data_IF_005860495622
#
_entry.id   IF_005860495622
#
_cell.length_a   1.000
_cell.length_b   1.000
_cell.length_c   1.000
_cell.angle_alpha   90.00
_cell.angle_beta   90.00
_cell.angle_gamma   90.00
#
_symmetry.space_group_name_H-M   'P 1'
#
loop_
_entity.id
_entity.type
_entity.pdbx_description
1 polymer ?
#
# COMPACT_ATOMS: atom_id res chain seq x y z
N UNK A 1 1.01 46.82 5.86
CA UNK A 1 0.82 46.32 7.11
C UNK A 1 -0.21 44.72 6.93
N UNK A 2 0.51 44.06 7.00
CA UNK A 2 -0.47 42.38 7.40
C UNK A 2 -0.87 42.99 8.79
N UNK A 3 -2.49 43.07 9.13
CA UNK A 3 -3.12 42.85 10.38
C UNK A 3 -2.98 41.76 10.94
N UNK A 4 -3.00 42.12 12.34
CA UNK A 4 -3.17 40.37 12.97
C UNK A 4 -3.86 39.69 12.70
N UNK A 5 -5.39 40.36 12.32
CA UNK A 5 -6.70 39.88 11.58
C UNK A 5 -6.51 38.58 9.91
N UNK A 6 -5.07 39.73 9.31
CA UNK A 6 -4.94 39.07 8.29
C UNK A 6 -4.03 37.28 8.41
N UNK A 7 -3.21 37.80 9.43
CA UNK A 7 -1.73 36.55 9.50
C UNK A 7 -3.35 35.27 10.23
N UNK A 8 -4.75 35.89 11.33
CA UNK A 8 -5.20 34.78 11.45
C UNK A 8 -5.81 33.93 10.45
N UNK A 9 -5.93 34.98 9.08
CA UNK A 9 -6.94 34.15 8.33
C UNK A 9 -5.93 33.75 7.04
N UNK A 10 -4.54 33.86 6.91
CA UNK A 10 -3.45 32.78 5.95
C UNK A 10 -3.41 31.59 7.04
N UNK A 11 -3.38 31.68 8.65
CA UNK A 11 -3.10 30.74 9.04
C UNK A 11 -4.38 29.30 8.85
N UNK A 12 -5.25 30.33 8.97
CA UNK A 12 -7.04 28.85 8.85
C UNK A 12 -7.00 28.85 7.33
N UNK A 13 -6.72 29.36 6.00
CA UNK A 13 -6.26 29.15 4.93
C UNK A 13 -5.38 28.06 4.68
N UNK A 14 -4.12 28.15 5.08
CA UNK A 14 -3.15 27.01 5.42
C UNK A 14 -3.64 25.94 6.07
N UNK A 15 -4.01 25.83 7.43
CA UNK A 15 -4.78 24.66 8.11
C UNK A 15 -5.59 23.84 7.50
N UNK A 16 -6.51 24.74 6.60
CA UNK A 16 -7.49 24.09 5.39
C UNK A 16 -7.22 23.11 4.18
N UNK A 17 -6.23 23.85 3.81
CA UNK A 17 -5.22 23.33 2.24
C UNK A 17 -4.31 22.01 3.24
N UNK A 18 -3.68 22.09 4.05
CA UNK A 18 -3.31 21.08 4.95
C UNK A 18 -4.28 19.54 4.95
N UNK A 19 -5.32 20.10 5.82
CA UNK A 19 -6.35 19.03 5.97
C UNK A 19 -6.93 18.56 4.54
N UNK A 20 -6.97 18.85 3.57
CA UNK A 20 -7.08 18.85 2.05
C UNK A 20 -6.50 17.79 1.32
N UNK A 21 -4.74 18.20 1.51
CA UNK A 21 -3.95 17.52 0.96
C UNK A 21 -3.21 16.78 0.87
N UNK A 22 -2.68 17.27 2.66
CA UNK A 22 -1.91 16.05 3.44
C UNK A 22 -2.41 14.51 3.38
N UNK A 23 -3.89 14.06 3.27
CA UNK A 23 -4.13 13.17 3.42
C UNK A 23 -3.91 12.36 2.38
N UNK A 24 -3.96 13.05 0.78
CA UNK A 24 -4.17 12.41 -0.56
C UNK A 24 -2.60 12.19 -0.35
N UNK A 25 -1.46 13.17 -0.12
CA UNK A 25 -0.05 12.95 -0.11
C UNK A 25 0.31 11.68 0.96
N UNK A 26 -0.14 11.65 1.81
CA UNK A 26 0.12 10.53 2.85
C UNK A 26 -0.08 9.15 2.22
N UNK A 27 -1.89 8.95 1.68
CA UNK A 27 -1.46 7.90 0.50
C UNK A 27 -0.84 7.62 -0.41
N UNK A 28 -0.26 8.69 -1.48
CA UNK A 28 0.37 8.40 -2.33
C UNK A 28 2.22 7.93 -2.04
N UNK A 29 2.74 8.23 -0.87
CA UNK A 29 3.81 7.97 -0.12
C UNK A 29 3.56 6.35 0.08
N UNK A 30 2.56 5.94 1.08
CA UNK A 30 2.32 4.55 1.22
C UNK A 30 2.24 3.75 0.30
N UNK A 31 1.43 3.96 -0.80
CA UNK A 31 1.23 3.25 -2.15
C UNK A 31 2.87 3.09 -2.78
N UNK A 32 3.73 4.27 -3.03
CA UNK A 32 4.58 3.90 -3.33
C UNK A 32 5.85 3.01 -2.59
N UNK A 33 6.03 3.80 -0.96
CA UNK A 33 6.47 2.11 -0.59
C UNK A 33 5.84 0.72 -0.75
N UNK A 34 4.38 0.58 -0.44
CA UNK A 34 4.16 -0.55 -1.07
C UNK A 34 4.43 -1.57 -2.06
N UNK A 35 4.71 -0.51 -3.19
CA UNK A 35 5.09 -0.81 -4.72
C UNK A 35 6.66 -0.99 -4.66
N UNK A 36 7.62 -0.17 -3.81
CA UNK A 36 8.65 -0.53 -3.70
C UNK A 36 8.58 -1.67 -3.17
N UNK A 37 8.00 -2.55 -2.03
CA UNK A 37 7.79 -3.71 -1.34
C UNK A 37 7.60 -4.65 -2.10
N UNK A 38 6.80 -4.94 -3.60
CA UNK A 38 6.90 -5.66 -4.27
C UNK A 38 7.52 -5.26 -5.56
N UNK A 39 8.15 -4.98 -6.04
CA UNK A 39 9.59 -4.29 -6.77
C UNK A 39 10.39 -5.27 -6.31
N UNK A 40 10.80 -5.40 -4.90
CA UNK A 40 11.71 -6.04 -4.13
C UNK A 40 11.34 -7.11 -3.25
N UNK A 41 10.20 -7.83 -3.56
CA UNK A 41 9.87 -8.94 -3.25
C UNK A 41 9.94 -9.39 -1.33
N UNK A 42 9.63 -8.04 -0.89
CA UNK A 42 9.87 -8.03 0.99
C UNK A 42 9.21 -6.93 1.44
N UNK A 43 8.69 -7.70 2.28
CA UNK A 43 7.76 -6.52 3.46
C UNK A 43 8.75 -5.79 4.39
N UNK A 44 8.85 -4.63 4.63
CA UNK A 44 9.29 -3.33 5.53
C UNK A 44 8.48 -2.49 6.06
N UNK A 45 7.91 -2.31 6.82
CA UNK A 45 7.32 -1.86 7.89
C UNK A 45 8.23 -0.67 8.71
N UNK A 46 9.17 -1.33 9.28
CA UNK A 46 10.03 -0.23 10.51
C UNK A 46 11.91 -0.56 10.36
N UNK A 47 11.84 -0.04 8.74
CA UNK A 47 13.30 0.16 8.63
C UNK A 47 13.86 -1.45 8.39
N UNK A 48 14.01 -2.45 9.15
CA UNK A 48 13.95 -3.75 8.30
C UNK A 48 13.13 -4.03 7.53
N UNK A 49 13.85 -4.86 6.57
CA UNK A 49 13.58 -5.43 5.46
C UNK A 49 13.59 -6.63 5.41
N UNK A 50 12.44 -7.48 6.09
CA UNK A 50 12.36 -9.10 5.49
C UNK A 50 11.66 -9.20 4.28
N UNK A 51 12.63 -10.57 3.61
CA UNK A 51 12.41 -10.93 2.11
C UNK A 51 11.01 -11.68 2.75
N UNK A 52 10.02 -11.68 1.31
CA UNK A 52 8.88 -12.92 1.62
C UNK A 52 9.28 -14.27 2.19
N UNK A 53 8.42 -15.12 2.73
CA UNK A 53 9.28 -15.94 2.48
C UNK A 53 9.03 -17.14 1.31
N UNK A 54 9.96 -18.26 0.89
CA UNK A 54 9.92 -18.64 -0.33
C UNK A 54 9.04 -19.93 -0.35
N UNK A 55 8.20 -20.19 -1.36
CA UNK A 55 7.07 -21.18 -1.09
C UNK A 55 7.33 -22.50 -2.07
N UNK A 56 6.89 -23.29 -2.16
CA UNK A 56 7.52 -24.61 -3.02
C UNK A 56 7.18 -24.27 -4.43
N UNK A 57 7.92 -24.77 -5.01
CA UNK A 57 8.02 -24.68 -6.55
C UNK A 57 8.33 -22.62 -7.25
N UNK A 58 8.42 -21.99 -6.02
CA UNK A 58 8.93 -20.51 -6.83
C UNK A 58 9.78 -20.42 -7.66
N UNK A 59 11.17 -20.81 -7.52
CA UNK A 59 12.10 -21.22 -8.43
C UNK A 59 11.23 -21.84 -9.87
N UNK A 60 10.90 -22.16 -9.74
CA UNK A 60 10.24 -22.61 -10.95
C UNK A 60 9.12 -21.58 -11.85
N UNK A 61 8.58 -20.83 -11.05
CA UNK A 61 7.80 -19.52 -11.97
C UNK A 61 8.64 -18.56 -12.50
N UNK A 62 7.83 -17.51 -13.46
CA UNK A 62 9.24 -16.93 -14.41
C UNK A 62 8.34 -15.66 -14.39
N UNK A 63 7.96 -15.41 -12.92
CA UNK A 63 7.22 -13.94 -12.48
C UNK A 63 7.66 -13.69 -11.16
N UNK A 64 7.52 -12.23 -10.36
CA UNK A 64 8.02 -11.93 -8.89
C UNK A 64 6.85 -12.39 -8.27
N UNK A 65 7.21 -12.30 -6.98
CA UNK A 65 6.26 -13.15 -5.67
C UNK A 65 4.89 -11.91 -5.90
N UNK A 66 3.61 -12.11 -5.39
CA UNK A 66 2.78 -11.37 -5.71
C UNK A 66 2.29 -11.04 -6.70
N UNK A 67 3.00 -11.09 -7.81
CA UNK A 67 2.95 -10.60 -8.90
C UNK A 67 2.23 -11.43 -10.69
N UNK A 68 2.09 -12.57 -10.44
CA UNK A 68 1.18 -13.48 -10.87
C UNK A 68 0.40 -12.78 -12.01
N UNK A 69 -0.92 -12.25 -12.11
CA UNK A 69 -1.35 -11.65 -13.07
C UNK A 69 -0.96 -10.15 -12.86
N UNK A 70 -0.07 -9.90 -11.98
CA UNK A 70 -0.12 -8.45 -11.71
C UNK A 70 -1.63 -7.33 -10.79
N UNK A 71 -2.85 -8.38 -11.10
CA UNK A 71 -4.15 -7.69 -10.81
C UNK A 71 -4.06 -7.19 -9.25
N UNK A 72 -3.61 -7.64 -8.49
CA UNK A 72 -3.16 -7.73 -6.64
C UNK A 72 -2.27 -6.07 -6.71
N UNK A 73 -1.22 -6.27 -7.34
CA UNK A 73 -0.38 -4.92 -7.25
C UNK A 73 -0.97 -3.79 -8.21
N UNK A 74 -1.60 -4.23 -9.17
CA UNK A 74 -2.66 -2.62 -9.57
C UNK A 74 -3.99 -2.05 -9.23
N UNK A 75 -4.32 -2.99 -8.11
CA UNK A 75 -5.88 -3.00 -7.33
C UNK A 75 -5.39 -2.07 -5.74
N UNK A 76 -4.40 -2.11 -5.38
CA UNK A 76 -3.81 -1.48 -4.12
C UNK A 76 -4.25 -0.11 -4.69
N UNK A 77 -5.13 0.28 -3.61
CA UNK A 77 -5.45 2.16 -3.18
C UNK A 77 -5.30 2.62 -2.37
N UNK A 78 -4.64 3.47 -2.04
CA UNK A 78 -4.88 4.67 -1.01
C UNK A 78 -6.72 4.89 -0.85
N UNK A 79 -7.11 5.03 0.16
CA UNK A 79 -8.38 5.27 0.95
C UNK A 79 -7.97 6.29 1.96
N UNK A 80 -8.90 7.08 1.69
CA UNK A 80 -8.79 8.32 2.50
C UNK A 80 -10.25 8.29 3.46
N UNK A 81 -10.44 7.97 4.66
CA UNK A 81 -11.56 8.04 5.61
C UNK A 81 -11.49 9.35 6.15
N UNK A 82 -12.31 10.58 6.17
CA UNK A 82 -12.66 11.75 7.18
C UNK A 82 -13.71 11.07 8.06
N UNK A 83 -12.71 11.09 9.31
CA UNK A 83 -13.32 11.46 10.89
C UNK A 83 -14.22 12.43 11.08
N UNK A 84 -13.43 13.89 10.88
CA UNK A 84 -14.07 15.28 11.14
C UNK A 84 -13.58 15.79 10.28
N UNK A 85 -14.19 17.32 10.26
CA UNK A 85 -13.36 18.40 9.34
C UNK A 85 -11.98 18.24 10.07
N UNK A 86 -11.61 18.08 10.70
CA UNK A 86 -9.72 18.26 11.15
C UNK A 86 -9.06 16.86 11.76
N UNK A 87 -9.78 15.92 11.01
CA UNK A 87 -8.91 14.49 10.66
C UNK A 87 -9.34 13.66 9.98
N UNK A 88 -8.63 12.57 9.41
CA UNK A 88 -9.02 11.74 8.25
C UNK A 88 -7.77 10.80 8.47
N UNK A 89 -8.53 9.21 8.63
CA UNK A 89 -7.41 8.19 8.41
C UNK A 89 -7.56 7.94 6.80
N UNK A 90 -6.29 7.74 6.65
CA UNK A 90 -5.62 7.00 5.43
C UNK A 90 -5.18 5.76 5.98
N UNK A 91 -5.28 4.98 4.61
CA UNK A 91 -5.04 3.37 4.65
C UNK A 91 -4.96 2.88 3.30
N UNK A 92 -4.22 1.71 2.83
CA UNK A 92 -4.22 1.39 1.91
C UNK A 92 -5.04 -0.25 1.47
N UNK A 93 -5.87 -0.31 0.40
CA UNK A 93 -7.41 -1.00 0.32
C UNK A 93 -7.10 -1.13 -1.03
N UNK A 94 -7.67 -3.00 -1.07
CA UNK A 94 -8.00 -3.57 -2.30
C UNK A 94 -9.38 -4.15 -2.52
N UNK A 95 -10.21 -3.64 -3.14
CA UNK A 95 -11.31 -4.41 -3.54
C UNK A 95 -11.36 -6.03 -3.64
N UNK A 96 -10.03 -6.55 -3.89
CA UNK A 96 -9.88 -8.20 -3.92
C UNK A 96 -10.00 -8.69 -2.50
N UNK A 97 -10.68 -9.78 -2.00
CA UNK A 97 -11.19 -9.92 -0.47
C UNK A 97 -9.85 -10.71 0.55
N UNK A 98 -8.92 -9.91 -0.06
CA UNK A 98 -7.97 -9.34 0.92
C UNK A 98 -6.93 -10.56 0.35
N UNK A 99 -6.78 -11.65 0.43
CA UNK A 99 -5.91 -12.55 0.13
C UNK A 99 -6.19 -13.96 -1.21
N UNK A 100 -7.31 -13.84 -1.59
CA UNK A 100 -7.80 -14.98 -2.76
C UNK A 100 -7.07 -15.73 -3.67
N UNK A 101 -6.00 -14.88 -3.51
CA UNK A 101 -4.79 -15.54 -4.38
C UNK A 101 -3.77 -14.30 -3.65
N UNK A 102 -3.03 -14.86 -2.91
CA UNK A 102 -2.15 -14.52 -1.87
C UNK A 102 -1.14 -15.34 -2.59
N UNK A 103 -1.57 -16.53 -3.46
CA UNK A 103 -0.82 -16.25 -4.62
C UNK A 103 -1.66 -17.34 -5.68
N UNK A 104 -2.45 -17.72 -5.18
CA UNK A 104 -3.42 -19.33 -6.11
C UNK A 104 -4.39 -19.32 -6.83
N UNK A 105 -5.66 -18.50 -6.33
CA UNK A 105 -6.64 -19.12 -6.65
C UNK A 105 -7.64 -19.87 -5.70
N UNK A 106 -8.61 -19.13 -5.30
CA UNK A 106 -9.73 -19.80 -4.49
C UNK A 106 -11.05 -19.12 -5.23
N UNK A 107 -11.92 -19.54 -5.53
CA UNK A 107 -13.42 -19.63 -6.17
C UNK A 107 -14.36 -19.32 -5.01
N UNK A 108 -14.65 -18.15 -4.95
CA UNK A 108 -16.13 -17.45 -3.89
C UNK A 108 -17.15 -18.72 -3.92
N UNK A 109 -17.66 -19.20 -2.74
CA UNK A 109 -18.83 -20.50 -2.83
C UNK A 109 -18.03 -22.17 -2.57
N UNK A 110 -16.78 -22.48 -2.51
CA UNK A 110 -15.91 -23.77 -2.79
C UNK A 110 -15.38 -23.57 -0.88
N UNK A 111 -15.73 -25.24 -0.05
CA UNK A 111 -15.28 -25.32 1.37
C UNK A 111 -13.42 -25.50 0.57
N UNK A 112 -12.37 -24.41 1.80
CA UNK A 112 -11.35 -24.71 2.00
C UNK A 112 -10.44 -26.43 2.25
N UNK A 113 -11.33 -27.31 1.13
CA UNK A 113 -10.70 -28.53 1.41
C UNK A 113 -10.01 -28.93 0.33
N UNK A 114 -8.65 -29.41 -0.26
CA UNK A 114 -7.84 -29.28 -1.16
C UNK A 114 -7.07 -28.07 -1.56
N UNK A 115 -5.39 -29.10 -2.11
CA UNK A 115 -4.74 -28.30 -2.92
C UNK A 115 -5.62 -27.67 -3.74
N UNK A 116 -4.60 -25.79 -4.58
CA UNK A 116 -4.90 -25.39 -5.03
C UNK A 116 -3.89 -25.23 -6.26
N UNK A 117 -4.73 -25.38 -7.91
CA UNK A 117 -4.27 -25.49 -8.89
C UNK A 117 -3.46 -24.01 -9.86
N UNK A 118 -2.32 -23.48 -9.97
CA UNK A 118 -2.16 -22.79 -10.53
C UNK A 118 -1.54 -22.53 -11.48
N UNK A 119 -2.16 -22.02 -12.97
CA UNK A 119 -1.58 -21.70 -14.29
C UNK A 119 -0.96 -21.01 -15.02
N UNK A 120 0.40 -20.66 -14.73
CA UNK A 120 0.75 -19.85 -15.47
C UNK A 120 0.47 -18.64 -16.44
N UNK A 121 0.47 -17.43 -16.01
CA UNK A 121 -0.35 -16.26 -16.80
C UNK A 121 0.56 -16.33 -18.15
N UNK A 122 1.32 -16.56 -18.49
CA UNK A 122 1.93 -16.66 -19.96
C UNK A 122 2.67 -18.23 -20.05
N UNK A 123 2.61 -19.38 -20.46
CA UNK A 123 2.61 -21.02 -20.64
C UNK A 123 4.19 -21.10 -19.99
N UNK A 124 4.04 -21.96 -19.08
CA UNK A 124 5.09 -23.32 -19.93
C UNK A 124 4.44 -24.19 -18.59
N UNK A 125 4.35 -24.31 -17.44
CA UNK A 125 3.97 -25.53 -16.33
C UNK A 125 2.67 -24.98 -15.48
N UNK A 126 1.89 -25.91 -15.24
CA UNK A 126 0.74 -26.31 -13.55
C UNK A 126 1.50 -25.97 -12.89
N UNK A 127 1.35 -25.12 -11.55
CA UNK A 127 1.76 -25.50 -10.42
C UNK A 127 0.80 -25.44 -8.91
N UNK A 128 1.27 -26.56 -8.50
CA UNK A 128 0.62 -27.22 -7.13
C UNK A 128 0.98 -26.25 -5.98
N UNK A 129 -0.23 -25.68 -5.40
CA UNK A 129 0.05 -24.95 -4.53
C UNK A 129 -0.65 -25.69 -3.09
N UNK A 130 0.31 -25.47 -1.88
CA UNK A 130 0.12 -26.05 -0.40
C UNK A 130 -1.17 -25.81 0.10
N UNK A 131 -2.10 -26.87 0.86
CA UNK A 131 -3.47 -26.23 1.04
C UNK A 131 -3.22 -25.09 2.36
N UNK A 132 -2.41 -24.54 2.44
CA UNK A 132 -2.09 -23.19 3.51
C UNK A 132 -0.82 -22.64 3.36
N UNK A 133 -0.65 -21.40 2.05
CA UNK A 133 0.44 -21.04 1.74
C UNK A 133 0.79 -20.24 2.90
N UNK A 134 2.14 -19.81 3.35
CA UNK A 134 2.86 -19.10 4.09
C UNK A 134 2.22 -17.75 3.71
N UNK A 135 1.45 -17.17 4.07
CA UNK A 135 1.26 -15.63 4.16
C UNK A 135 2.17 -14.69 3.99
N UNK A 136 2.03 -13.55 3.23
CA UNK A 136 2.83 -12.53 3.03
C UNK A 136 2.36 -11.21 3.39
N UNK A 137 2.92 -10.94 4.39
CA UNK A 137 2.17 -9.49 4.58
C UNK A 137 2.90 -8.04 3.31
N UNK A 138 1.94 -6.75 2.81
CA UNK A 138 2.18 -7.17 1.67
C UNK A 138 1.63 -5.38 1.32
N UNK A 139 0.93 -5.23 2.40
CA UNK A 139 0.45 -4.11 3.03
C UNK A 139 1.16 -3.54 4.26
N UNK A 140 1.53 -2.22 4.53
CA UNK A 140 2.47 -2.34 5.25
C UNK A 140 2.56 -0.95 5.43
N UNK A 141 2.43 0.18 6.44
CA UNK A 141 2.39 1.40 6.95
C UNK A 141 3.62 1.33 7.96
N UNK A 142 4.81 1.96 7.97
CA UNK A 142 5.57 2.13 9.33
C UNK A 142 6.64 3.29 9.27
N UNK A 143 7.67 3.09 9.91
CA UNK A 143 8.65 4.66 9.98
C UNK A 143 8.67 4.93 8.61
N UNK A 144 9.11 4.30 7.78
CA UNK A 144 9.66 4.78 6.36
C UNK A 144 9.09 5.99 5.96
N UNK A 145 7.36 5.43 5.79
CA UNK A 145 5.98 5.78 5.00
C UNK A 145 6.11 7.30 5.94
N UNK A 146 5.70 7.20 7.41
CA UNK A 146 5.85 8.37 8.32
C UNK A 146 7.46 9.41 7.91
N UNK A 147 8.06 8.53 8.26
CA UNK A 147 9.34 9.85 7.79
C UNK A 147 9.76 10.41 6.51
N UNK A 148 9.18 9.59 5.53
CA UNK A 148 8.88 10.27 3.61
C UNK A 148 7.66 11.66 3.61
N UNK A 149 6.65 11.33 4.49
CA UNK A 149 5.29 11.82 4.99
C UNK A 149 5.81 13.36 5.58
N UNK A 150 6.54 13.32 7.02
CA UNK A 150 7.23 14.17 7.48
C UNK A 150 7.64 15.35 6.89
N UNK A 151 8.69 14.76 5.84
CA UNK A 151 9.06 15.57 4.41
C UNK A 151 8.07 16.29 3.56
N UNK A 152 7.50 15.56 3.61
CA UNK A 152 6.09 16.46 2.38
C UNK A 152 5.32 17.16 3.37
N UNK A 153 5.07 16.79 4.53
CA UNK A 153 4.44 18.26 5.51
C UNK A 153 5.64 19.36 5.65
N UNK A 154 7.09 19.18 6.00
CA UNK A 154 7.66 20.29 5.58
C UNK A 154 7.95 21.09 4.42
N UNK A 155 7.63 20.18 3.45
CA UNK A 155 7.72 20.62 1.96
C UNK A 155 6.57 21.84 2.13
N UNK A 156 5.30 21.62 2.24
CA UNK A 156 4.43 22.03 2.00
C UNK A 156 4.12 23.53 3.17
N UNK A 157 4.46 23.02 4.55
CA UNK A 157 4.39 24.10 5.36
C UNK A 157 5.38 25.30 4.58
N UNK A 158 6.46 25.03 4.28
CA UNK A 158 7.30 26.08 4.08
C UNK A 158 6.96 26.64 2.51
N UNK A 159 5.98 25.92 1.45
CA UNK A 159 5.74 26.57 0.31
C UNK A 159 4.49 27.40 0.35
N UNK A 160 4.01 26.94 1.83
CA UNK A 160 2.69 27.47 2.45
C UNK A 160 2.88 29.25 2.86
N UNK A 161 4.39 29.37 3.80
CA UNK A 161 5.21 30.34 4.39
C UNK A 161 5.44 31.32 3.15
N UNK A 162 6.21 30.84 2.17
CA UNK A 162 6.64 31.81 1.28
C UNK A 162 6.04 32.22 0.32
N UNK A 163 4.58 32.17 0.90
CA UNK A 163 3.58 32.94 -0.10
C UNK A 163 2.98 34.12 0.90
#
# INVERSE_FOLDING_TARGET
>A
MKTARDFELDCRRLRQHLIEVLPAKLGASMLEETRTNFRNESYGNDDVRERWPERRYEDKLTYPKLRYTGRLFRSIQPKVHRISSRAAVVSLGSPLSYAQVHNEGWRPGMPITGSTLRQPPSATKRVWLPRRPKQRQYMGIGRRSVRKFMQVIRKEVNAAMRK
#
